data_IF_260870242126
#
_entry.id   IF_260870242126
#
_cell.length_a   1.000
_cell.length_b   1.000
_cell.length_c   1.000
_cell.angle_alpha   90.00
_cell.angle_beta   90.00
_cell.angle_gamma   90.00
#
_symmetry.space_group_name_H-M   'P 1'
#
loop_
_entity.id
_entity.type
_entity.pdbx_description
1 polymer ?
#
# COMPACT_ATOMS: atom_id res chain seq x y z
N UNK A 1 3.11 -21.21 -13.48
CA UNK A 1 3.86 -20.23 -12.84
C UNK A 1 2.96 -19.97 -11.46
N UNK A 2 3.32 -19.76 -10.66
CA UNK A 2 2.43 -19.58 -9.31
C UNK A 2 2.42 -17.70 -9.36
N UNK A 3 1.38 -17.40 -9.64
CA UNK A 3 1.50 -15.47 -9.97
C UNK A 3 1.78 -15.02 -8.41
N UNK A 4 2.47 -14.05 -8.77
CA UNK A 4 2.92 -13.25 -7.33
C UNK A 4 1.97 -12.42 -6.82
N UNK A 5 1.39 -12.36 -5.88
CA UNK A 5 0.20 -11.76 -4.91
C UNK A 5 0.60 -10.52 -4.66
N UNK A 6 -0.37 -9.62 -4.94
CA UNK A 6 -0.31 -8.29 -4.66
C UNK A 6 -1.20 -7.47 -4.01
N UNK A 7 -1.59 -7.11 -3.21
CA UNK A 7 -2.68 -6.64 -1.93
C UNK A 7 -2.35 -4.87 -2.14
N UNK A 8 -3.79 -4.35 -2.27
CA UNK A 8 -4.00 -2.68 -2.51
C UNK A 8 -5.18 -2.28 -1.68
N UNK A 9 -4.47 -1.03 -0.91
CA UNK A 9 -5.72 -1.08 0.37
C UNK A 9 -6.04 0.64 -0.39
N UNK A 10 -7.30 0.90 0.17
CA UNK A 10 -7.46 2.35 0.08
C UNK A 10 -8.23 2.14 1.70
N UNK A 11 -7.43 3.03 2.36
CA UNK A 11 -7.97 3.19 3.76
C UNK A 11 -9.26 4.18 4.07
N UNK A 12 -9.86 3.35 5.38
CA UNK A 12 -10.77 4.00 5.39
C UNK A 12 -10.82 5.60 6.31
N UNK A 13 -11.81 6.11 6.40
CA UNK A 13 -11.54 7.57 6.88
C UNK A 13 -12.79 7.40 7.80
N UNK A 14 -12.53 8.66 9.12
CA UNK A 14 -13.67 9.00 9.89
C UNK A 14 -14.79 9.11 9.30
N UNK A 15 -15.78 8.77 10.20
CA UNK A 15 -17.37 8.57 9.44
C UNK A 15 -17.99 9.75 9.62
N UNK A 16 -17.67 11.07 10.00
CA UNK A 16 -17.41 12.12 9.56
C UNK A 16 -17.53 13.06 8.26
N UNK A 17 -17.04 12.45 7.26
CA UNK A 17 -16.76 12.47 6.06
C UNK A 17 -17.88 11.49 5.06
N UNK A 18 -19.14 10.85 5.71
CA UNK A 18 -20.06 10.80 4.90
C UNK A 18 -19.69 9.40 4.04
N UNK A 19 -20.24 8.56 3.46
CA UNK A 19 -20.31 7.29 2.44
C UNK A 19 -19.61 8.03 1.16
N UNK A 20 -18.51 7.03 0.70
CA UNK A 20 -17.37 6.95 -0.43
C UNK A 20 -18.68 7.02 -1.57
N UNK A 21 -18.46 8.06 -2.25
CA UNK A 21 -19.39 8.62 -3.32
C UNK A 21 -18.62 8.22 -4.83
N UNK A 22 -17.29 8.03 -4.41
CA UNK A 22 -16.20 7.03 -6.04
C UNK A 22 -15.78 6.48 -5.65
N UNK A 23 -14.98 5.77 -6.63
CA UNK A 23 -13.88 4.73 -6.28
C UNK A 23 -12.70 5.25 -6.35
N UNK A 24 -11.56 4.27 -6.09
CA UNK A 24 -10.26 5.20 -5.77
C UNK A 24 -9.56 4.89 -7.09
N UNK A 25 -10.16 5.73 -8.23
CA UNK A 25 -9.23 5.33 -9.53
C UNK A 25 -7.63 5.15 -9.61
N UNK A 26 -7.21 6.13 -8.37
CA UNK A 26 -5.79 6.14 -8.79
C UNK A 26 -5.00 4.26 -8.57
N UNK A 27 -5.30 4.18 -7.58
CA UNK A 27 -5.16 2.68 -6.58
C UNK A 27 -5.88 1.36 -7.50
N UNK A 28 -6.82 1.84 -8.73
CA UNK A 28 -7.80 1.03 -9.70
C UNK A 28 -6.37 0.84 -11.10
N UNK A 29 -6.28 1.93 -11.13
CA UNK A 29 -5.20 2.14 -12.63
C UNK A 29 -3.68 1.36 -11.88
N UNK A 30 -3.33 1.68 -11.04
CA UNK A 30 -2.09 0.73 -10.05
C UNK A 30 -2.68 -0.56 -10.61
N UNK A 31 -3.26 -1.36 -9.75
CA UNK A 31 -3.97 -2.57 -10.08
C UNK A 31 -4.08 -2.96 -11.08
N UNK A 32 -4.51 -2.50 -12.19
CA UNK A 32 -4.90 -3.26 -13.70
C UNK A 32 -3.51 -3.13 -14.23
N UNK A 33 -2.86 -1.86 -14.24
CA UNK A 33 -1.26 -1.96 -14.63
C UNK A 33 -0.24 -3.38 -14.42
N UNK A 34 -0.02 -3.59 -12.85
CA UNK A 34 0.02 -4.66 -12.25
C UNK A 34 -0.51 -6.08 -13.06
N UNK A 35 -1.52 -5.88 -13.02
CA UNK A 35 -2.63 -7.24 -13.69
C UNK A 35 -2.28 -7.58 -14.87
N UNK A 36 -1.98 -6.67 -16.15
CA UNK A 36 -1.38 -6.91 -17.21
C UNK A 36 0.52 -7.49 -17.20
N UNK A 37 0.79 -7.00 -15.91
CA UNK A 37 2.20 -7.47 -16.01
C UNK A 37 2.19 -9.08 -15.61
N UNK A 38 1.41 -9.45 -15.01
CA UNK A 38 1.10 -11.08 -14.80
C UNK A 38 0.83 -11.38 -13.07
N UNK A 39 0.82 -10.10 -12.30
CA UNK A 39 0.29 -10.34 -11.05
C UNK A 39 -0.93 -11.06 -10.20
N UNK A 40 -1.20 -11.57 -9.50
CA UNK A 40 -2.70 -11.28 -9.04
C UNK A 40 -2.59 -10.52 -7.77
N UNK A 41 -3.66 -9.20 -8.20
CA UNK A 41 -4.15 -8.42 -7.69
C UNK A 41 -5.53 -7.88 -6.96
N UNK A 42 -5.21 -7.61 -5.63
CA UNK A 42 -6.61 -7.79 -4.98
C UNK A 42 -7.04 -6.26 -4.31
N UNK A 43 -7.45 -5.95 -4.82
CA UNK A 43 -7.93 -4.25 -4.43
C UNK A 43 -9.11 -4.56 -3.19
N UNK A 44 -8.42 -4.24 -2.25
CA UNK A 44 -9.73 -3.62 -1.01
C UNK A 44 -9.75 -1.88 -0.63
N UNK A 45 -11.21 -1.77 -1.00
CA UNK A 45 -11.71 0.16 -0.32
C UNK A 45 -12.12 -0.66 0.94
N UNK A 46 -11.37 0.13 1.90
CA UNK A 46 -12.00 -0.27 3.32
C UNK A 46 -13.14 0.98 3.69
N UNK A 47 -13.52 1.79 3.21
CA UNK A 47 -14.45 2.70 3.30
C UNK A 47 -15.74 1.92 2.64
N UNK A 48 -15.99 1.01 1.91
CA UNK A 48 -16.84 0.22 1.67
C UNK A 48 -17.62 -1.06 2.46
N UNK A 49 -16.52 -1.33 3.11
CA UNK A 49 -16.91 -2.49 4.04
C UNK A 49 -16.47 -2.48 5.60
N UNK A 50 -17.20 -2.81 6.60
CA UNK A 50 -17.36 -2.97 7.58
C UNK A 50 -15.99 -4.10 8.06
N UNK A 51 -15.00 -3.36 8.12
CA UNK A 51 -13.59 -4.18 8.26
C UNK A 51 -13.18 -3.69 9.77
N UNK A 52 -12.36 -5.08 9.92
CA UNK A 52 -11.51 -5.04 10.94
C UNK A 52 -10.70 -5.79 11.10
N UNK A 53 -9.39 -4.95 11.71
CA UNK A 53 -8.05 -5.25 11.61
C UNK A 53 -7.72 -6.99 11.87
N UNK A 54 -8.79 -7.36 12.31
CA UNK A 54 -8.31 -9.02 12.57
C UNK A 54 -9.05 -9.68 11.41
N UNK A 55 -10.09 -9.29 10.44
CA UNK A 55 -10.39 -9.68 9.18
C UNK A 55 -9.35 -9.28 8.21
N UNK A 56 -8.52 -7.98 8.43
CA UNK A 56 -7.52 -7.26 7.24
C UNK A 56 -6.55 -8.75 7.26
N UNK A 57 -5.85 -9.08 8.49
CA UNK A 57 -5.29 -9.92 9.11
C UNK A 57 -5.07 -11.26 8.66
N UNK A 58 -6.66 -11.86 8.86
CA UNK A 58 -6.96 -13.27 8.36
C UNK A 58 -6.83 -13.36 6.73
N UNK A 59 -7.21 -12.39 6.13
CA UNK A 59 -7.41 -12.52 4.51
C UNK A 59 -5.80 -12.23 4.19
N UNK A 60 -4.76 -11.41 4.93
CA UNK A 60 -3.31 -11.43 4.67
C UNK A 60 -2.89 -12.96 4.61
N UNK A 61 -3.13 -13.18 5.77
CA UNK A 61 -2.60 -14.78 6.12
C UNK A 61 -3.10 -15.84 5.21
N UNK A 62 -4.34 -15.61 4.81
CA UNK A 62 -5.15 -16.20 3.37
C UNK A 62 -4.19 -15.88 2.15
N UNK A 63 -4.27 -14.87 1.61
CA UNK A 63 -3.84 -14.23 0.76
C UNK A 63 -2.57 -14.34 0.49
N UNK A 64 -1.55 -14.14 1.01
CA UNK A 64 0.10 -14.29 1.28
C UNK A 64 0.38 -13.31 0.33
N UNK A 65 0.32 -11.77 0.18
CA UNK A 65 0.88 -11.18 -1.10
C UNK A 65 2.61 -10.62 -0.70
N UNK A 66 3.24 -10.64 -1.49
CA UNK A 66 4.69 -10.04 -1.20
C UNK A 66 5.00 -8.53 -0.76
N UNK A 67 3.97 -8.14 -0.94
CA UNK A 67 3.89 -6.52 -0.49
C UNK A 67 2.62 -6.16 -0.56
N UNK A 68 2.64 -5.19 0.49
CA UNK A 68 1.27 -4.43 0.53
C UNK A 68 1.02 -2.72 0.19
N UNK A 69 0.51 -2.55 -0.68
CA UNK A 69 0.66 -1.19 -0.99
C UNK A 69 -0.62 -0.26 -0.80
N UNK A 70 -0.57 0.58 -0.19
CA UNK A 70 -2.02 1.43 0.19
C UNK A 70 -1.92 3.32 -0.38
N UNK A 71 -2.73 3.08 -0.78
CA UNK A 71 -2.74 4.76 -1.45
C UNK A 71 -3.71 5.60 -0.48
N UNK A 72 -3.15 6.91 0.16
CA UNK A 72 -3.59 7.14 1.36
C UNK A 72 -3.71 9.11 1.29
N UNK A 73 -4.91 9.60 1.97
CA UNK A 73 -5.14 10.99 1.91
C UNK A 73 -4.65 11.58 3.28
N UNK A 74 -4.20 12.51 4.14
CA UNK A 74 -4.12 13.15 4.98
C UNK A 74 -5.01 12.19 6.24
N UNK A 75 -6.23 12.57 5.63
CA UNK A 75 -7.74 11.75 6.19
C UNK A 75 -8.09 10.47 6.94
N UNK A 76 -6.91 9.62 5.81
CA UNK A 76 -7.07 8.01 6.23
C UNK A 76 -5.78 7.83 6.65
N UNK A 77 -4.55 8.78 7.14
CA UNK A 77 -3.25 8.45 7.57
C UNK A 77 -3.23 7.54 8.54
N UNK A 78 -3.80 8.11 9.85
CA UNK A 78 -3.81 7.32 10.68
C UNK A 78 -4.41 5.65 11.02
N UNK A 79 -5.17 5.61 9.82
CA UNK A 79 -5.72 4.19 9.38
C UNK A 79 -5.12 3.44 9.11
N UNK A 80 -3.82 4.21 8.25
CA UNK A 80 -2.76 3.60 6.96
C UNK A 80 -1.89 3.04 8.26
N UNK A 81 -1.29 3.81 9.08
CA UNK A 81 -0.39 4.12 9.98
C UNK A 81 -0.76 2.68 10.77
N UNK A 82 -2.15 2.47 11.41
CA UNK A 82 -2.78 1.35 12.33
C UNK A 82 -2.67 -0.26 11.93
N UNK A 83 -2.70 0.08 9.89
CA UNK A 83 -3.06 -1.15 9.15
C UNK A 83 -1.21 -1.60 8.97
N UNK A 84 -0.36 -0.98 8.63
CA UNK A 84 1.38 -0.99 8.79
C UNK A 84 1.86 -1.46 9.91
N UNK A 85 1.03 -1.41 11.03
CA UNK A 85 1.52 -1.59 12.16
C UNK A 85 0.89 -3.23 12.93
N UNK A 86 0.25 -3.34 12.36
CA UNK A 86 -0.57 -4.67 12.32
C UNK A 86 0.15 -5.47 11.29
N UNK A 87 0.25 -4.84 10.11
CA UNK A 87 1.13 -5.86 8.86
C UNK A 87 2.70 -6.28 9.51
N UNK A 88 3.26 -5.41 9.77
CA UNK A 88 4.26 -5.62 11.22
C UNK A 88 4.83 -6.40 12.30
N UNK A 89 3.81 -6.59 12.51
CA UNK A 89 3.85 -7.26 13.86
C UNK A 89 3.42 -8.95 13.89
N UNK A 90 2.70 -8.40 12.74
CA UNK A 90 2.45 -10.63 12.30
C UNK A 90 3.14 -10.95 11.40
N UNK A 91 3.28 -10.12 9.99
CA UNK A 91 4.04 -10.32 9.09
C UNK A 91 5.29 -9.78 8.55
N UNK A 92 6.61 -9.46 9.54
CA UNK A 92 7.50 -8.69 9.43
C UNK A 92 7.85 -8.94 7.98
N UNK A 93 7.79 -10.19 7.24
CA UNK A 93 8.66 -10.01 5.96
C UNK A 93 7.71 -9.69 4.84
N UNK A 94 6.30 -8.85 4.51
CA UNK A 94 5.27 -8.28 4.02
C UNK A 94 6.12 -7.13 3.72
N UNK A 95 6.55 -6.76 3.12
CA UNK A 95 6.67 -4.96 2.69
C UNK A 95 5.43 -4.09 2.21
N UNK A 96 5.78 -3.22 2.96
CA UNK A 96 4.50 -1.96 2.84
C UNK A 96 5.12 -0.74 2.19
N UNK A 97 4.44 -0.50 1.46
CA UNK A 97 4.93 0.91 0.45
C UNK A 97 3.44 1.82 0.55
N UNK A 98 3.75 2.88 0.37
CA UNK A 98 1.88 4.24 0.96
C UNK A 98 2.52 5.17 0.25
N UNK A 99 1.67 5.51 -1.16
CA UNK A 99 1.31 5.92 -1.71
C UNK A 99 0.22 6.87 -1.65
N UNK A 100 -0.36 8.13 -2.40
CA UNK A 100 -1.18 8.93 -2.94
C UNK A 100 -0.35 10.29 -2.13
N UNK A 101 -1.93 11.41 -2.03
CA UNK A 101 -1.54 12.42 -1.50
C UNK A 101 -0.42 12.70 -0.78
N UNK A 102 -0.80 12.00 0.48
CA UNK A 102 -0.48 12.10 1.92
C UNK A 102 0.56 12.28 1.77
N UNK A 103 2.14 10.90 1.76
CA UNK A 103 3.37 10.99 1.27
C UNK A 103 4.02 12.01 0.32
N UNK A 104 3.49 11.90 -0.81
CA UNK A 104 3.31 13.09 -1.67
C UNK A 104 3.54 14.29 -1.06
N UNK A 105 3.00 14.72 -0.36
CA UNK A 105 3.16 16.20 0.77
C UNK A 105 3.92 16.39 1.50
N UNK A 106 4.16 14.72 1.69
CA UNK A 106 4.92 15.15 3.77
C UNK A 106 5.36 13.76 3.93
N UNK A 107 6.46 13.44 2.88
CA UNK A 107 7.24 12.20 2.65
C UNK A 107 8.42 12.34 4.04
N UNK A 108 8.88 13.15 5.04
CA UNK A 108 9.86 13.04 5.63
C UNK A 108 8.98 12.34 6.47
N UNK A 109 7.68 12.95 7.30
CA UNK A 109 6.41 12.97 8.30
C UNK A 109 6.01 11.25 8.19
N UNK A 110 5.38 10.62 6.86
CA UNK A 110 5.34 9.66 6.37
C UNK A 110 6.27 8.50 6.53
N UNK A 111 7.51 8.91 6.70
CA UNK A 111 8.67 7.80 6.76
C UNK A 111 9.24 7.78 8.09
N UNK A 112 8.57 8.91 9.49
CA UNK A 112 8.78 8.77 10.59
C UNK A 112 8.36 7.61 11.33
N UNK A 113 7.03 6.56 10.50
CA UNK A 113 6.44 5.35 10.96
C UNK A 113 7.24 4.19 10.47
N UNK A 114 8.16 3.82 11.41
CA UNK A 114 9.28 2.76 11.24
C UNK A 114 8.29 1.64 10.31
N UNK A 115 7.19 1.24 10.57
CA UNK A 115 6.04 0.46 10.11
C UNK A 115 5.60 0.68 8.27
N UNK A 116 6.09 1.79 7.59
CA UNK A 116 6.12 2.14 6.54
C UNK A 116 7.54 2.04 6.10
N UNK A 117 8.14 0.88 5.27
CA UNK A 117 9.21 0.51 4.44
C UNK A 117 9.46 1.50 3.53
N UNK A 118 8.48 1.52 2.49
CA UNK A 118 8.63 2.49 1.88
C UNK A 118 7.41 3.54 1.33
N UNK A 119 7.99 4.38 0.67
CA UNK A 119 6.21 5.40 0.27
C UNK A 119 6.88 5.86 -1.25
N UNK A 120 5.77 5.53 -2.05
CA UNK A 120 5.83 6.49 -3.59
C UNK A 120 5.42 7.86 -3.55
N UNK A 121 6.57 9.05 -3.96
CA UNK A 121 6.31 10.16 -4.20
C UNK A 121 5.64 10.31 -6.24
N UNK A 122 4.90 11.32 -5.41
CA UNK A 122 4.09 11.28 -7.12
C UNK A 122 3.51 9.99 -8.03
N UNK A 123 3.39 10.08 -9.56
CA UNK A 123 2.39 9.31 -9.63
C UNK A 123 3.06 7.73 -10.11
N UNK A 124 2.56 6.63 -9.22
CA UNK A 124 2.21 5.42 -8.81
C UNK A 124 2.95 4.66 -10.41
N UNK A 125 2.29 4.95 -11.07
CA UNK A 125 1.64 4.25 -12.68
C UNK A 125 3.39 4.20 -13.10
N UNK A 126 3.89 4.66 -13.28
CA UNK A 126 5.48 4.21 -14.05
C UNK A 126 6.31 3.90 -12.66
N UNK A 127 6.04 3.82 -11.49
CA UNK A 127 7.16 3.12 -10.69
C UNK A 127 6.51 1.51 -10.62
N UNK A 128 5.39 1.50 -10.36
CA UNK A 128 4.93 -0.19 -9.36
C UNK A 128 5.51 -0.87 -9.93
N UNK A 129 5.62 -0.97 -11.68
CA UNK A 129 6.56 -2.35 -11.90
C UNK A 129 7.73 -2.79 -11.41
N UNK A 130 8.25 -1.65 -11.87
CA UNK A 130 9.88 -1.51 -11.17
C UNK A 130 9.58 -2.02 -9.85
N UNK A 131 8.99 -1.61 -8.80
CA UNK A 131 9.23 -1.76 -7.58
C UNK A 131 8.74 -3.87 -7.16
N UNK A 132 7.84 -3.49 -8.20
CA UNK A 132 7.17 -5.03 -7.78
C UNK A 132 7.90 -6.44 -8.42
N UNK A 133 8.74 -6.41 -9.44
CA UNK A 133 9.66 -6.71 -10.14
C UNK A 133 10.85 -6.98 -9.44
N UNK A 134 11.46 -5.79 -8.60
CA UNK A 134 12.63 -5.20 -7.31
C UNK A 134 11.76 -6.13 -6.43
N UNK A 135 11.06 -6.45 -5.89
CA UNK A 135 10.43 -6.75 -4.62
C UNK A 135 11.66 -7.20 -3.20
N UNK A 136 12.31 -8.23 -3.63
CA UNK A 136 13.10 -8.81 -3.11
C UNK A 136 14.67 -8.38 -2.68
N UNK A 137 15.02 -7.56 -3.70
CA UNK A 137 16.05 -6.54 -4.09
C UNK A 137 16.16 -5.59 -3.40
N UNK A 138 16.75 -5.22 -1.99
CA UNK A 138 16.45 -3.96 -1.15
C UNK A 138 17.05 -2.70 -1.80
N UNK A 139 18.36 -2.82 -2.73
CA UNK A 139 19.34 -1.80 -2.90
C UNK A 139 18.58 -1.74 -4.64
N UNK A 140 18.17 -2.22 -5.19
CA UNK A 140 17.32 -1.96 -6.26
C UNK A 140 16.21 -0.64 -6.49
N UNK A 141 15.20 -1.35 -5.15
CA UNK A 141 14.07 -0.85 -4.66
C UNK A 141 14.13 0.93 -4.24
N UNK A 142 15.67 1.13 -3.85
CA UNK A 142 15.74 2.15 -2.79
C UNK A 142 16.55 3.26 -3.98
N UNK A 143 17.33 2.59 -5.25
CA UNK A 143 17.62 3.04 -6.20
C UNK A 143 16.17 3.73 -7.08
N UNK A 144 15.39 3.30 -6.79
CA UNK A 144 13.82 3.74 -7.90
C UNK A 144 13.74 5.26 -7.69
N UNK A 145 13.58 5.98 -8.60
CA UNK A 145 13.18 7.19 -8.47
C UNK A 145 11.83 7.44 -8.11
N UNK A 146 11.75 8.29 -7.36
CA UNK A 146 10.15 8.30 -6.65
C UNK A 146 9.55 7.68 -6.12
N UNK A 147 10.91 6.55 -5.24
CA UNK A 147 10.56 5.69 -4.13
C UNK A 147 11.35 6.54 -2.66
N UNK A 148 10.81 6.66 -1.61
CA UNK A 148 11.42 7.33 -0.24
C UNK A 148 11.27 6.07 0.01
N UNK A 149 12.58 6.05 1.36
CA UNK A 149 12.46 5.02 2.66
C UNK A 149 13.35 5.77 3.75
N UNK A 150 13.24 5.37 4.66
CA UNK A 150 13.48 5.87 6.17
C UNK A 150 15.40 4.87 6.06
N UNK A 151 16.07 6.37 6.03
CA UNK A 151 17.65 6.16 6.33
C UNK A 151 17.78 5.11 7.83
N UNK A 152 17.96 4.09 8.33
CA UNK A 152 18.17 3.69 9.80
C UNK A 152 19.11 3.68 10.11
#
# INVERSE_FOLDING_TARGET
>A
MVKKNILLLYPDCPSSYGDPRNPPIGIGIIGTILQKKGFNVKIWDLRLDSYTLNKLKDFIDGFKPIFIGISTTSIGFKSTVEICKMVKNHFPHIVTIVGGPHPSSYPERTLKNKEIDFICMGEGESIIVEFAENIRESQKLKAISGIGYSKS
#
